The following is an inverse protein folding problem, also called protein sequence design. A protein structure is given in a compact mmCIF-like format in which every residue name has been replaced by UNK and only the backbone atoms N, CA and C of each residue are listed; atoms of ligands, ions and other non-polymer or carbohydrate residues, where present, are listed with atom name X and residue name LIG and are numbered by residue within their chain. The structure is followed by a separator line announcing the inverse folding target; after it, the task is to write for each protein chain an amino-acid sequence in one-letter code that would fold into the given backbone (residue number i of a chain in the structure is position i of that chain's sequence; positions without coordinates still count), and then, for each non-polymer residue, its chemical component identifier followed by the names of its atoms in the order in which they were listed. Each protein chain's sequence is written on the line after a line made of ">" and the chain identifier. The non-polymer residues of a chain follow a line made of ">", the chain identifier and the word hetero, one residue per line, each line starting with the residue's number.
data_IF_835775035468
#
_entry.id   IF_835775035468
#
_cell.length_a   1.000
_cell.length_b   1.000
_cell.length_c   1.000
_cell.angle_alpha   90.00
_cell.angle_beta   90.00
_cell.angle_gamma   90.00
#
_symmetry.space_group_name_H-M   'P 1'
#
loop_
_entity.id
_entity.type
_entity.pdbx_description
1 polymer ?
#
# COMPACT_ATOMS: atom_id res chain seq x y z
N UNK A 1 24.30 -13.00 21.19
CA UNK A 1 23.01 -13.16 20.84
C UNK A 1 23.24 -12.75 18.93
N UNK A 2 22.75 -13.38 18.14
CA UNK A 2 23.01 -13.34 16.72
C UNK A 2 22.18 -13.24 16.26
N UNK A 3 22.02 -11.66 15.28
CA UNK A 3 21.16 -11.30 14.87
C UNK A 3 21.20 -11.40 12.95
N UNK A 4 20.76 -12.38 12.13
CA UNK A 4 20.68 -11.84 10.41
C UNK A 4 19.80 -11.46 10.08
N UNK A 5 20.01 -10.44 9.19
CA UNK A 5 19.38 -9.63 8.52
C UNK A 5 19.62 -9.77 6.43
N UNK A 6 18.25 -10.62 6.25
CA UNK A 6 18.40 -11.44 4.89
C UNK A 6 18.35 -10.01 3.50
N UNK A 7 18.06 -9.36 3.83
CA UNK A 7 17.40 -8.11 2.78
C UNK A 7 17.87 -7.18 3.36
N UNK A 8 18.78 -6.65 4.12
CA UNK A 8 18.99 -4.95 4.74
C UNK A 8 19.18 -4.13 3.59
N UNK A 9 19.45 -4.33 2.34
CA UNK A 9 19.13 -3.48 1.03
C UNK A 9 18.30 -2.53 1.31
N UNK A 10 16.89 -3.50 1.60
CA UNK A 10 15.49 -3.16 1.48
C UNK A 10 15.49 -1.57 2.59
N UNK A 11 16.55 -1.27 3.60
CA UNK A 11 16.47 -0.40 4.43
C UNK A 11 17.06 1.04 4.11
N UNK A 12 17.67 0.89 2.76
CA UNK A 12 17.98 2.19 1.84
C UNK A 12 19.18 2.68 2.67
N UNK A 13 19.61 3.97 2.79
CA UNK A 13 20.23 4.85 3.80
C UNK A 13 20.16 4.54 5.22
N UNK A 14 19.37 4.21 5.73
CA UNK A 14 19.18 3.90 7.35
C UNK A 14 20.04 3.18 8.01
N UNK A 15 20.46 3.74 9.52
CA UNK A 15 21.63 3.26 10.08
C UNK A 15 21.43 2.11 10.81
N UNK A 16 21.83 0.52 10.66
CA UNK A 16 21.65 -0.64 11.39
C UNK A 16 22.35 -0.26 12.92
N UNK A 17 23.20 0.76 13.33
CA UNK A 17 23.92 0.70 14.15
C UNK A 17 23.03 0.84 15.54
N UNK A 18 21.53 0.73 15.66
CA UNK A 18 21.01 0.47 17.01
C UNK A 18 20.59 -1.01 16.44
N UNK A 19 20.47 -1.74 16.01
CA UNK A 19 20.72 -3.08 15.65
C UNK A 19 21.94 -3.78 16.09
N UNK A 20 22.74 -3.55 15.53
CA UNK A 20 24.18 -3.66 15.96
C UNK A 20 24.40 -3.63 17.58
N UNK A 21 23.80 -2.89 18.13
CA UNK A 21 23.86 -2.72 19.67
C UNK A 21 23.21 -3.72 20.26
N UNK A 22 22.32 -4.44 19.69
CA UNK A 22 21.32 -5.64 20.53
C UNK A 22 22.90 -6.49 20.24
N UNK A 23 23.04 -7.10 19.40
CA UNK A 23 24.55 -8.35 19.20
C UNK A 23 25.05 -8.08 18.21
N UNK A 24 25.89 -9.29 17.24
CA UNK A 24 26.45 -9.78 16.54
C UNK A 24 25.56 -9.93 14.98
N UNK A 25 25.96 -8.60 14.67
CA UNK A 25 24.64 -8.38 13.11
C UNK A 25 25.46 -9.01 12.12
N UNK A 26 24.94 -9.91 11.49
CA UNK A 26 25.38 -9.97 10.05
C UNK A 26 24.01 -9.62 8.91
N UNK A 27 24.27 -8.72 8.10
CA UNK A 27 23.34 -8.02 7.17
C UNK A 27 24.34 -8.40 5.94
N UNK A 28 22.80 -9.01 5.08
CA UNK A 28 22.74 -8.97 3.40
C UNK A 28 22.11 -8.18 2.66
N UNK A 29 22.46 -7.64 1.50
CA UNK A 29 21.84 -6.54 1.24
C UNK A 29 20.67 -7.52 0.19
N UNK A 30 20.81 -8.40 -0.03
CA UNK A 30 19.46 -9.31 -0.39
C UNK A 30 20.21 -10.85 -0.41
N UNK A 31 19.34 -11.92 -0.45
CA UNK A 31 19.30 -13.23 -0.09
C UNK A 31 18.35 -14.08 -1.06
N UNK A 32 19.05 -14.55 -2.02
CA UNK A 32 18.14 -16.03 -2.41
C UNK A 32 17.27 -16.82 -1.76
N UNK A 33 16.84 -17.69 -2.32
CA UNK A 33 15.83 -18.44 -1.26
C UNK A 33 16.82 -19.79 -0.13
N UNK A 34 18.04 -19.98 -1.50
CA UNK A 34 18.89 -21.00 -1.00
C UNK A 34 19.70 -20.35 -0.02
N UNK A 35 20.78 -19.17 -0.19
CA UNK A 35 21.43 -18.43 0.46
C UNK A 35 20.41 -17.90 1.84
N UNK A 36 19.43 -18.37 1.92
CA UNK A 36 18.12 -18.06 3.16
C UNK A 36 18.71 -18.93 3.99
N UNK A 37 18.47 -20.15 3.44
CA UNK A 37 19.05 -21.33 4.48
C UNK A 37 20.15 -21.24 4.93
N UNK A 38 20.98 -21.30 4.34
CA UNK A 38 22.39 -21.12 4.54
C UNK A 38 22.69 -20.09 5.78
N UNK A 39 22.32 -18.97 5.26
CA UNK A 39 22.89 -17.56 6.52
C UNK A 39 22.07 -17.84 8.03
N UNK A 40 20.73 -18.89 8.30
CA UNK A 40 20.54 -18.86 9.29
C UNK A 40 20.44 -19.61 10.11
N UNK A 41 21.65 -20.99 9.85
CA UNK A 41 21.72 -22.08 10.64
C UNK A 41 22.04 -21.77 12.40
N UNK A 42 22.73 -20.46 12.54
CA UNK A 42 23.33 -20.24 13.81
C UNK A 42 22.86 -19.06 14.40
N UNK A 43 21.53 -18.09 13.72
CA UNK A 43 20.78 -17.34 14.17
C UNK A 43 20.16 -17.31 14.87
N UNK A 44 20.35 -16.27 16.06
CA UNK A 44 19.25 -16.10 17.17
C UNK A 44 17.86 -15.27 16.94
N UNK A 45 18.19 -14.18 16.20
CA UNK A 45 16.90 -13.30 15.66
C UNK A 45 17.34 -13.40 13.93
N UNK A 46 16.05 -13.53 13.47
CA UNK A 46 15.73 -12.94 12.07
C UNK A 46 15.10 -11.80 11.79
N UNK A 47 15.93 -10.51 10.86
CA UNK A 47 15.20 -9.55 10.23
C UNK A 47 15.14 -9.76 8.88
N UNK A 48 13.69 -9.55 8.24
CA UNK A 48 13.39 -9.58 7.07
C UNK A 48 12.67 -8.89 6.23
N UNK A 49 12.29 -8.49 5.29
CA UNK A 49 11.19 -7.43 4.75
C UNK A 49 10.50 -7.81 3.60
N UNK A 50 11.13 -9.07 2.69
CA UNK A 50 10.40 -9.45 1.41
C UNK A 50 10.82 -10.81 1.41
N UNK A 51 12.09 -11.51 2.02
CA UNK A 51 11.92 -12.54 2.43
C UNK A 51 10.69 -13.83 2.99
N UNK A 52 10.92 -14.85 2.31
CA UNK A 52 9.74 -15.43 2.56
C UNK A 52 10.22 -16.56 3.73
N UNK A 53 9.35 -16.08 4.76
CA UNK A 53 9.87 -17.18 5.88
C UNK A 53 8.52 -18.34 5.71
N UNK A 54 9.42 -19.28 6.01
CA UNK A 54 8.21 -20.93 5.84
C UNK A 54 9.22 -21.76 6.43
N UNK A 55 8.51 -23.09 6.69
CA UNK A 55 9.31 -24.08 7.06
C UNK A 55 10.73 -24.63 6.46
N UNK A 56 10.37 -24.46 5.36
CA UNK A 56 12.13 -24.49 5.13
C UNK A 56 13.22 -23.96 5.72
N UNK A 57 13.15 -22.47 5.80
CA UNK A 57 13.78 -21.62 6.39
C UNK A 57 13.97 -21.92 7.83
N UNK A 58 12.61 -21.68 8.73
CA UNK A 58 12.54 -22.26 9.93
C UNK A 58 13.36 -23.29 10.47
N UNK A 59 13.11 -24.31 9.63
CA UNK A 59 13.92 -26.12 9.97
C UNK A 59 15.23 -25.83 9.81
N UNK A 60 15.97 -24.50 9.19
CA UNK A 60 17.29 -24.64 8.93
C UNK A 60 17.95 -23.90 9.74
N UNK A 61 17.08 -23.08 10.82
CA UNK A 61 17.15 -21.83 11.57
C UNK A 61 17.22 -22.52 13.51
N UNK A 62 17.78 -24.01 13.78
CA UNK A 62 17.19 -24.24 15.22
C UNK A 62 17.45 -23.51 16.47
N UNK A 63 18.08 -22.69 16.12
CA UNK A 63 18.85 -21.46 17.30
C UNK A 63 17.43 -20.38 17.65
N UNK A 64 16.92 -20.45 16.15
CA UNK A 64 15.64 -18.89 15.99
C UNK A 64 14.66 -19.33 17.29
N UNK A 65 14.75 -17.18 17.79
CA UNK A 65 13.62 -17.30 18.96
C UNK A 65 12.52 -16.39 18.41
N UNK A 66 13.12 -15.45 17.47
CA UNK A 66 12.23 -14.12 17.01
C UNK A 66 12.44 -13.68 15.63
N UNK A 67 11.53 -13.72 15.05
CA UNK A 67 11.63 -13.15 13.43
C UNK A 67 10.94 -11.70 13.67
N UNK A 68 11.64 -10.57 13.13
CA UNK A 68 11.51 -9.22 12.98
C UNK A 68 11.21 -8.94 11.40
N UNK A 69 9.98 -8.47 11.26
CA UNK A 69 9.64 -7.76 10.17
C UNK A 69 9.70 -6.56 9.95
N UNK A 70 10.89 -6.10 8.70
CA UNK A 70 11.31 -4.76 8.56
C UNK A 70 10.28 -3.85 8.49
N UNK A 71 8.94 -4.19 8.37
CA UNK A 71 7.58 -3.58 7.71
C UNK A 71 6.17 -3.72 8.53
N UNK A 72 5.08 -3.49 8.21
CA UNK A 72 4.07 -3.32 8.68
C UNK A 72 3.26 -4.69 8.30
N UNK A 73 3.48 -5.20 6.85
CA UNK A 73 2.53 -6.24 6.36
C UNK A 73 3.14 -7.74 6.72
N UNK A 74 3.04 -8.67 7.13
CA UNK A 74 4.17 -10.15 7.32
C UNK A 74 3.60 -10.97 6.53
N UNK A 75 2.87 -10.82 5.37
CA UNK A 75 2.52 -12.08 4.74
C UNK A 75 3.53 -12.76 4.03
N UNK A 76 5.01 -12.17 4.09
CA UNK A 76 6.01 -13.28 4.02
C UNK A 76 6.23 -13.90 4.73
N UNK A 77 5.67 -14.30 5.74
CA UNK A 77 6.27 -14.95 7.08
C UNK A 77 4.89 -16.34 7.39
N UNK A 78 5.32 -17.03 7.37
CA UNK A 78 4.24 -18.42 7.94
C UNK A 78 4.46 -18.03 9.53
N UNK A 79 3.71 -16.99 9.89
CA UNK A 79 3.04 -17.22 11.34
C UNK A 79 2.63 -18.72 12.38
N UNK A 80 1.81 -19.26 11.67
CA UNK A 80 1.57 -21.06 12.26
C UNK A 80 2.43 -21.52 12.51
N UNK A 81 3.51 -21.59 11.11
CA UNK A 81 4.82 -22.22 11.45
C UNK A 81 5.97 -21.95 12.18
N UNK A 82 5.74 -20.32 12.71
CA UNK A 82 6.31 -19.86 13.88
C UNK A 82 6.15 -20.49 14.94
N UNK A 83 4.99 -20.06 15.15
CA UNK A 83 4.33 -20.23 16.67
C UNK A 83 4.22 -21.81 17.31
N UNK A 84 4.19 -22.75 16.15
CA UNK A 84 4.38 -24.06 16.54
C UNK A 84 5.97 -24.66 16.51
N UNK A 85 6.94 -23.88 15.94
CA UNK A 85 8.35 -23.80 16.95
C UNK A 85 8.96 -22.64 17.95
N UNK A 86 7.47 -22.52 18.88
CA UNK A 86 7.97 -21.04 20.05
C UNK A 86 8.99 -20.27 19.69
N UNK A 87 9.01 -19.67 17.85
CA UNK A 87 9.56 -18.47 17.40
C UNK A 87 8.23 -17.52 17.42
N UNK A 88 8.67 -16.11 18.59
CA UNK A 88 7.78 -15.26 18.01
C UNK A 88 8.17 -14.27 16.62
N UNK A 89 6.85 -13.94 16.59
CA UNK A 89 7.00 -13.19 15.24
C UNK A 89 6.48 -11.40 15.82
N UNK A 90 7.33 -10.58 15.51
CA UNK A 90 7.20 -8.96 15.55
C UNK A 90 7.54 -8.04 14.32
N UNK A 91 6.49 -7.35 14.41
CA UNK A 91 6.53 -6.39 13.05
C UNK A 91 6.43 -4.59 13.69
N UNK A 92 7.03 -4.16 12.52
CA UNK A 92 7.03 -2.74 12.91
C UNK A 92 5.45 -2.18 12.41
N UNK A 93 4.53 -2.39 12.98
CA UNK A 93 3.02 -1.63 13.00
C UNK A 93 2.91 0.05 13.23
N UNK A 94 2.30 0.79 11.85
CA UNK A 94 2.67 1.80 12.27
C UNK A 94 3.24 3.35 11.98
N UNK A 95 4.74 2.33 11.67
CA UNK A 95 5.71 3.25 11.65
C UNK A 95 5.43 4.64 9.79
N UNK A 96 4.88 3.53 9.04
CA UNK A 96 4.76 4.37 7.47
C UNK A 96 3.11 5.10 7.68
N UNK A 97 2.34 5.24 8.51
CA UNK A 97 1.03 5.87 8.35
C UNK A 97 1.24 7.32 8.12
N UNK A 98 2.21 8.04 8.28
CA UNK A 98 2.28 9.17 7.78
C UNK A 98 2.67 9.16 6.85
N UNK A 99 3.75 8.46 6.01
CA UNK A 99 4.23 8.14 4.52
C UNK A 99 3.07 7.73 3.30
N UNK A 100 2.36 6.66 3.67
CA UNK A 100 1.62 6.25 2.98
C UNK A 100 0.38 7.82 3.00
N UNK A 101 -0.32 7.81 3.79
CA UNK A 101 -0.88 9.04 3.77
C UNK A 101 -0.94 10.41 2.46
N UNK A 102 0.69 10.77 3.14
CA UNK A 102 0.99 11.60 2.04
C UNK A 102 1.30 11.33 0.78
N UNK A 103 1.62 9.99 0.40
CA UNK A 103 1.84 9.37 -0.93
C UNK A 103 0.37 8.86 -1.88
N UNK A 104 -0.76 9.02 -0.56
CA UNK A 104 -2.03 8.59 -1.35
C UNK A 104 -2.63 10.19 -1.75
N UNK A 105 -2.45 11.21 -1.09
CA UNK A 105 -2.89 12.42 -1.46
C UNK A 105 -2.18 13.29 -2.75
N UNK A 106 -0.41 12.65 -2.92
CA UNK A 106 0.03 12.76 -3.73
C UNK A 106 -0.61 12.47 -5.09
N UNK A 107 -1.02 10.70 -5.49
CA UNK A 107 -1.54 10.44 -6.23
C UNK A 107 -2.97 11.09 -7.14
N UNK A 108 -3.77 11.52 -5.50
CA UNK A 108 -5.12 11.90 -5.72
C UNK A 108 -4.97 13.61 -6.23
N UNK A 109 -4.15 14.02 -5.72
CA UNK A 109 -3.92 15.17 -6.03
C UNK A 109 -3.31 15.51 -7.44
N UNK A 110 -2.08 14.56 -7.63
CA UNK A 110 -1.77 14.28 -9.19
C UNK A 110 -3.34 13.97 -10.28
N UNK A 111 -3.87 13.11 -9.96
CA UNK A 111 -4.52 12.69 -10.79
C UNK A 111 -5.77 13.71 -10.78
N UNK A 112 -6.15 14.12 -10.31
CA UNK A 112 -7.08 15.76 -10.00
C UNK A 112 -6.99 16.76 -11.09
N UNK A 113 -5.63 17.32 -10.33
CA UNK A 113 -5.26 18.22 -11.33
C UNK A 113 -4.30 17.78 -12.67
N UNK A 114 -4.21 16.93 -13.19
CA UNK A 114 -3.50 16.24 -14.17
C UNK A 114 -2.21 16.62 -14.21
N UNK A 115 -1.70 17.20 -13.40
CA UNK A 115 0.28 17.20 -13.03
C UNK A 115 1.16 17.07 -13.91
N UNK A 116 1.23 15.43 -14.53
CA UNK A 116 2.02 14.81 -15.08
C UNK A 116 1.94 15.87 -16.74
N UNK A 117 0.53 15.95 -17.02
CA UNK A 117 0.48 16.46 -17.87
C UNK A 117 0.62 17.84 -17.86
N UNK A 118 0.07 18.66 -17.25
CA UNK A 118 0.69 20.02 -17.03
C UNK A 118 2.35 20.18 -17.10
N UNK A 119 2.99 19.60 -16.50
CA UNK A 119 4.09 19.77 -15.93
C UNK A 119 5.15 19.33 -17.54
N UNK A 120 4.32 18.63 -18.51
CA UNK A 120 5.41 18.41 -20.18
C UNK A 120 4.93 19.31 -20.49
N UNK A 121 3.62 19.69 -20.75
CA UNK A 121 3.33 20.96 -21.41
C UNK A 121 3.75 22.25 -21.01
N UNK A 122 4.38 22.73 -19.97
CA UNK A 122 5.16 23.76 -19.65
C UNK A 122 6.78 23.22 -20.62
N UNK A 123 7.14 21.98 -19.71
CA UNK A 123 8.76 21.64 -20.20
C UNK A 123 8.89 21.49 -21.15
N UNK A 124 7.88 21.14 -22.35
CA UNK A 124 7.95 21.30 -23.68
C UNK A 124 8.23 22.32 -24.23
N UNK A 125 7.53 23.70 -23.98
CA UNK A 125 7.79 24.76 -24.28
C UNK A 125 5.74 24.85 -24.91
N UNK A 126 5.02 23.95 -24.77
CA UNK A 126 3.94 24.21 -25.90
C UNK A 126 2.55 25.02 -25.18
N UNK A 127 2.76 25.42 -23.54
CA UNK A 127 2.25 26.64 -22.95
C UNK A 127 2.59 28.03 -23.69
N UNK A 128 3.87 28.06 -23.89
CA UNK A 128 5.04 29.08 -24.41
C UNK A 128 4.15 29.65 -26.03
N UNK A 129 3.95 28.77 -26.55
CA UNK A 129 4.23 28.53 -28.21
C UNK A 129 2.38 28.95 -28.20
N UNK A 130 1.66 28.73 -27.31
CA UNK A 130 -0.09 28.08 -27.57
C UNK A 130 -0.38 29.76 -28.25
N UNK A 131 0.03 30.50 -27.38
CA UNK A 131 -0.19 32.25 -27.12
C UNK A 131 -1.66 32.37 -26.62
N UNK A 132 -1.81 31.37 -25.36
CA UNK A 132 -3.34 30.69 -24.72
C UNK A 132 -2.69 31.71 -23.24
N UNK A 133 -3.70 32.13 -22.55
CA UNK A 133 -3.61 32.62 -21.15
C UNK A 133 -3.56 31.18 -19.91
N UNK A 134 -4.02 30.48 -20.52
CA UNK A 134 -4.62 28.99 -19.97
C UNK A 134 -4.55 27.95 -20.80
N UNK A 135 -4.15 26.67 -20.44
CA UNK A 135 -4.61 25.53 -21.24
C UNK A 135 -6.27 24.70 -20.46
N UNK A 136 -7.09 24.72 -21.30
CA UNK A 136 -8.31 23.43 -20.70
C UNK A 136 -8.46 22.57 -21.74
N UNK A 137 -7.14 22.10 -21.54
CA UNK A 137 -7.51 20.37 -22.76
C UNK A 137 -7.64 19.42 -21.59
N UNK A 138 -7.23 19.91 -20.54
CA UNK A 138 -7.83 18.61 -19.22
C UNK A 138 -8.41 19.28 -18.27
N UNK A 139 -9.31 18.88 -17.55
CA UNK A 139 -10.53 20.17 -16.41
C UNK A 139 -9.65 19.42 -15.38
N UNK A 140 -9.49 20.46 -14.81
CA UNK A 140 -9.07 20.17 -13.29
C UNK A 140 -10.55 19.90 -12.63
N UNK A 141 -10.20 18.91 -11.05
CA UNK A 141 -11.24 18.61 -10.42
C UNK A 141 -11.22 18.76 -9.36
N UNK A 142 -11.80 19.75 -8.75
CA UNK A 142 -11.90 20.51 -7.34
C UNK A 142 -12.21 19.05 -6.29
N UNK A 143 -11.95 18.34 -5.51
CA UNK A 143 -12.02 17.70 -4.05
C UNK A 143 -13.23 18.33 -3.40
N UNK A 144 -13.38 19.36 -3.24
CA UNK A 144 -14.46 20.26 -2.49
C UNK A 144 -16.03 19.97 -2.79
N UNK A 145 -16.58 19.28 -2.16
CA UNK A 145 -18.17 18.69 -2.44
C UNK A 145 -18.31 17.43 -3.02
N UNK A 146 -16.97 16.57 -3.29
CA UNK A 146 -16.83 15.61 -3.73
C UNK A 146 -16.73 14.42 -2.65
N UNK A 147 -17.59 13.02 -2.90
CA UNK A 147 -17.28 11.70 -2.16
C UNK A 147 -16.15 10.94 -2.05
N UNK A 148 -15.50 10.76 -1.02
CA UNK A 148 -13.93 9.99 -0.69
C UNK A 148 -14.62 8.30 0.05
N UNK A 149 -14.34 7.23 -0.53
CA UNK A 149 -14.68 6.33 -0.46
C UNK A 149 -13.52 5.43 0.14
N UNK A 150 -13.60 5.51 1.49
CA UNK A 150 -12.46 4.69 1.98
C UNK A 150 -12.53 2.71 1.76
N UNK A 151 -11.64 2.19 1.23
CA UNK A 151 -11.89 0.64 1.57
C UNK A 151 -10.75 0.71 2.93
N UNK A 152 -11.09 -0.26 4.05
CA UNK A 152 -10.79 -0.34 5.02
C UNK A 152 -10.00 0.71 5.86
N UNK A 153 -11.01 1.40 7.06
CA UNK A 153 -10.86 2.15 7.69
C UNK A 153 -9.83 2.32 9.38
N UNK A 154 -8.38 1.36 8.93
CA UNK A 154 -7.82 1.04 9.93
C UNK A 154 -6.98 2.82 10.73
N UNK A 155 -5.68 2.94 10.90
CA UNK A 155 -5.02 3.51 11.22
C UNK A 155 -4.31 4.68 10.43
N UNK A 156 -4.17 4.31 8.94
CA UNK A 156 -3.96 4.81 7.86
C UNK A 156 -5.52 5.39 6.98
N UNK A 157 -6.48 4.68 6.78
CA UNK A 157 -7.57 5.10 6.43
C UNK A 157 -8.16 5.90 7.34
N UNK A 158 -8.21 6.19 8.34
CA UNK A 158 -8.66 7.27 9.24
C UNK A 158 -8.26 8.13 8.83
N UNK A 159 -6.67 8.36 8.84
CA UNK A 159 -5.61 9.32 8.64
C UNK A 159 -6.50 10.46 7.26
N UNK A 160 -6.24 9.34 6.07
CA UNK A 160 -6.94 9.90 4.84
C UNK A 160 -7.96 10.31 4.61
N UNK A 161 -9.36 9.79 5.75
CA UNK A 161 -10.29 10.46 6.04
C UNK A 161 -10.42 11.83 6.14
N UNK A 162 -9.94 11.43 7.42
CA UNK A 162 -9.28 13.06 7.83
C UNK A 162 -8.99 14.34 7.22
N UNK A 163 -7.87 13.95 6.37
CA UNK A 163 -7.55 14.95 5.78
C UNK A 163 -8.29 15.19 4.39
N UNK A 164 -9.07 14.14 3.85
CA UNK A 164 -10.10 14.21 2.93
C UNK A 164 -11.61 14.80 3.41
N UNK A 165 -11.89 15.31 4.37
CA UNK A 165 -12.52 16.10 5.00
C UNK A 165 -12.41 17.40 5.14
N UNK A 166 -10.72 17.56 5.82
CA UNK A 166 -10.23 18.97 5.72
C UNK A 166 -10.27 19.84 4.17
N UNK A 167 -9.98 18.51 3.30
CA UNK A 167 -10.21 19.45 1.85
C UNK A 167 -11.46 19.64 1.30
N UNK A 168 -12.71 19.70 2.25
CA UNK A 168 -14.16 19.84 2.22
C UNK A 168 -14.81 18.00 1.54
N UNK A 169 -14.05 17.18 1.15
CA UNK A 169 -14.72 16.03 1.17
C UNK A 169 -16.09 15.64 1.49
N UNK A 170 -16.92 14.56 1.57
CA UNK A 170 -17.69 14.09 2.00
C UNK A 170 -17.20 12.70 1.83
N UNK A 171 -16.72 11.82 3.38
CA UNK A 171 -16.53 10.54 3.70
C UNK A 171 -17.51 9.62 3.71
N UNK A 172 -17.19 8.31 2.99
CA UNK A 172 -17.89 7.35 4.00
C UNK A 172 -16.90 6.09 3.56
N UNK A 173 -17.10 5.21 4.08
CA UNK A 173 -15.89 3.87 4.14
C UNK A 173 -16.77 2.41 3.75
N UNK A 174 -15.77 1.25 3.47
CA UNK A 174 -16.18 0.10 3.49
C UNK A 174 -15.50 -0.69 4.67
N UNK A 175 -15.81 -1.35 5.46
CA UNK A 175 -15.19 -1.92 6.65
C UNK A 175 -15.20 -3.60 6.39
N UNK A 176 -13.41 -3.51 5.88
CA UNK A 176 -12.95 -5.09 5.32
C UNK A 176 -13.75 -6.27 6.42
N UNK A 177 -13.10 -5.98 7.99
CA UNK A 177 -13.46 -6.25 8.88
C UNK A 177 -14.94 -7.12 8.98
N UNK A 178 -15.96 -6.87 8.79
CA UNK A 178 -17.39 -6.65 8.73
C UNK A 178 -17.86 -5.76 10.19
N UNK A 179 -17.13 -5.46 11.03
CA UNK A 179 -17.75 -4.39 11.88
C UNK A 179 -17.12 -3.04 11.74
N UNK A 180 -18.42 -1.81 12.20
CA UNK A 180 -18.32 -0.54 12.23
C UNK A 180 -17.26 -0.15 13.33
N UNK A 181 -15.76 0.34 12.64
CA UNK A 181 -14.89 0.86 13.83
C UNK A 181 -14.78 2.59 13.67
N UNK A 182 -16.05 3.35 13.27
CA UNK A 182 -16.03 4.87 13.63
C UNK A 182 -17.59 5.00 13.41
N UNK A 183 -17.87 6.13 14.16
CA UNK A 183 -19.13 6.95 14.52
C UNK A 183 -18.68 8.81 14.10
N UNK A 184 -17.57 8.20 13.62
CA UNK A 184 -17.31 10.30 12.71
C UNK A 184 -17.95 9.69 11.52
N UNK A 185 -17.68 8.95 10.67
CA UNK A 185 -17.72 8.02 9.14
C UNK A 185 -19.05 7.54 8.88
N UNK A 186 -19.97 7.18 8.06
CA UNK A 186 -20.70 6.39 7.21
C UNK A 186 -20.12 5.18 6.85
N UNK A 187 -20.73 4.02 8.26
CA UNK A 187 -20.15 2.73 7.18
C UNK A 187 -21.00 2.11 6.02
N UNK A 188 -20.55 2.16 4.96
CA UNK A 188 -21.50 1.48 3.71
C UNK A 188 -21.23 0.26 3.17
N UNK A 189 -21.99 -0.63 1.97
CA UNK A 189 -21.65 -1.64 1.47
C UNK A 189 -20.82 -1.29 0.48
N UNK A 190 -19.71 -2.04 -0.13
CA UNK A 190 -18.75 -2.09 -1.34
C UNK A 190 -19.82 -1.17 -2.69
N UNK A 191 -20.71 -1.91 -2.79
CA UNK A 191 -21.23 -1.28 -4.12
C UNK A 191 -21.53 0.04 -4.24
N UNK A 192 -22.17 0.26 -2.95
CA UNK A 192 -22.53 2.00 -2.43
C UNK A 192 -21.40 2.92 -2.60
N UNK A 193 -20.46 1.80 -1.88
CA UNK A 193 -18.95 2.92 -2.12
C UNK A 193 -18.44 2.96 -3.77
N UNK A 194 -18.56 2.11 -4.04
CA UNK A 194 -17.81 2.33 -5.76
C UNK A 194 -19.04 3.10 -6.44
N UNK A 195 -20.50 2.89 -6.29
CA UNK A 195 -20.94 3.84 -7.17
C UNK A 195 -21.39 5.74 -6.52
N UNK A 196 -21.02 5.33 -5.32
CA UNK A 196 -21.08 6.76 -4.65
C UNK A 196 -19.80 8.29 -4.46
N UNK A 197 -18.82 7.37 -4.81
CA UNK A 197 -17.52 8.33 -4.72
C UNK A 197 -16.97 8.73 -6.15
N UNK A 198 -16.35 10.06 -5.92
CA UNK A 198 -15.54 10.50 -6.96
C UNK A 198 -13.80 10.54 -6.58
N UNK A 199 -13.79 9.48 -5.64
CA UNK A 199 -12.30 9.15 -5.30
C UNK A 199 -12.48 8.03 -3.85
N UNK A 200 -11.78 6.91 -4.85
CA UNK A 200 -12.06 5.69 -3.94
C UNK A 200 -10.49 5.72 -3.41
N UNK A 201 -9.97 5.34 -2.17
CA UNK A 201 -8.95 4.86 -1.50
C UNK A 201 -8.93 3.77 -1.05
N UNK A 202 -7.86 2.63 -1.05
CA UNK A 202 -7.76 1.52 -0.46
C UNK A 202 -6.73 1.45 0.48
N UNK A 203 -6.97 1.05 1.38
CA UNK A 203 -6.05 0.50 2.71
C UNK A 203 -6.18 -0.41 3.57
N UNK A 204 -6.94 -1.39 2.73
CA UNK A 204 -7.34 -2.80 3.51
C UNK A 204 -5.83 -3.53 3.12
N UNK A 205 -5.70 -4.87 4.37
CA UNK A 205 -4.70 -5.98 4.50
C UNK A 205 -5.23 -6.59 3.33
N UNK A 206 -4.26 -7.41 2.73
CA UNK A 206 -4.58 -8.52 1.89
C UNK A 206 -5.23 -9.82 2.59
N UNK A 207 -6.18 -10.49 2.70
CA UNK A 207 -6.55 -11.83 3.36
C UNK A 207 -7.29 -12.19 2.42
N UNK A 208 -7.66 -13.30 2.63
CA UNK A 208 -9.18 -13.88 1.81
C UNK A 208 -10.46 -13.11 1.66
N UNK A 209 -10.96 -11.99 2.33
CA UNK A 209 -11.70 -11.20 2.23
C UNK A 209 -11.96 -10.04 1.25
N UNK A 210 -10.04 -9.49 0.97
CA UNK A 210 -9.70 -9.03 0.33
C UNK A 210 -9.18 -8.71 -0.65
N UNK A 211 -8.72 -10.50 -1.11
CA UNK A 211 -8.35 -10.63 -2.43
C UNK A 211 -9.28 -10.60 -3.40
N UNK A 212 -8.64 -10.07 -4.29
CA UNK A 212 -9.97 -9.59 -5.48
C UNK A 212 -10.86 -8.84 -4.92
N UNK A 213 -11.32 -7.89 -4.10
CA UNK A 213 -12.13 -7.60 -3.99
C UNK A 213 -12.97 -6.21 -4.85
N UNK A 214 -11.95 -5.51 -5.83
CA UNK A 214 -12.32 -4.95 -6.42
C UNK A 214 -11.60 -5.43 -7.76
N UNK A 215 -13.01 -5.93 -8.53
CA UNK A 215 -12.89 -6.54 -9.70
C UNK A 215 -13.61 -5.43 -10.93
N UNK A 216 -13.64 -5.91 -12.08
CA UNK A 216 -14.06 -5.37 -13.24
C UNK A 216 -15.75 -4.89 -13.11
N UNK A 217 -16.28 -6.18 -11.90
CA UNK A 217 -17.99 -5.66 -12.20
C UNK A 217 -17.76 -4.53 -10.83
N UNK A 218 -16.55 -4.59 -9.72
CA UNK A 218 -17.05 -3.25 -8.98
C UNK A 218 -16.32 -2.07 -10.14
N UNK A 219 -15.27 -1.84 -10.28
CA UNK A 219 -14.56 -0.79 -11.56
C UNK A 219 -15.89 -0.22 -12.26
N UNK A 220 -16.83 -1.08 -12.78
CA UNK A 220 -17.59 -0.53 -14.06
C UNK A 220 -18.59 -0.07 -12.96
N UNK A 221 -19.29 0.00 -12.04
CA UNK A 221 -19.69 0.83 -11.13
C UNK A 221 -18.86 2.42 -10.50
N UNK A 222 -17.94 2.51 -10.69
CA UNK A 222 -17.41 3.93 -10.51
C UNK A 222 -18.16 5.26 -11.27
N UNK A 223 -17.92 5.69 -11.19
CA UNK A 223 -18.89 7.31 -11.84
C UNK A 223 -17.54 7.54 -12.88
N UNK A 224 -17.65 7.76 -14.14
CA UNK A 224 -16.82 7.85 -15.19
C UNK A 224 -15.79 9.19 -15.20
N UNK A 225 -15.35 9.82 -14.50
CA UNK A 225 -14.05 10.28 -14.28
C UNK A 225 -13.97 10.34 -12.50
N UNK A 226 -14.33 9.47 -11.72
CA UNK A 226 -14.06 8.58 -10.53
C UNK A 226 -12.66 8.03 -10.73
N UNK A 227 -11.53 8.69 -9.65
CA UNK A 227 -10.55 7.44 -9.82
C UNK A 227 -10.28 6.36 -7.90
N UNK A 228 -9.58 5.98 -8.77
CA UNK A 228 -9.25 4.33 -7.16
C UNK A 228 -7.41 4.99 -6.94
N UNK A 229 -6.92 4.84 -5.79
CA UNK A 229 -5.96 4.76 -5.47
C UNK A 229 -5.43 3.38 -4.62
N UNK A 230 -4.45 2.57 -5.10
CA UNK A 230 -4.65 1.33 -3.90
C UNK A 230 -2.98 1.79 -3.39
N UNK A 231 -3.50 1.89 -2.39
CA UNK A 231 -1.99 2.16 -1.27
C UNK A 231 -1.47 0.74 -0.55
N UNK A 232 -2.96 -0.15 -0.01
CA UNK A 232 -3.01 -1.28 0.80
C UNK A 232 -1.98 -2.14 0.38
N UNK A 233 -2.27 -3.29 -0.73
CA UNK A 233 -1.78 -4.04 -1.50
C UNK A 233 -2.39 -4.77 -2.49
N UNK A 234 -0.99 -4.91 -3.41
CA UNK A 234 -1.31 -5.95 -4.71
C UNK A 234 -2.21 -7.03 -4.68
N UNK A 235 -3.18 -7.29 -5.57
CA UNK A 235 -4.52 -7.90 -5.48
C UNK A 235 -5.52 -7.92 -5.05
N UNK A 236 -5.55 -6.79 -4.32
CA UNK A 236 -6.94 -6.22 -3.99
C UNK A 236 -7.86 -5.17 -4.82
N UNK A 237 -7.24 -4.70 -5.92
CA UNK A 237 -7.80 -4.17 -7.06
C UNK A 237 -7.06 -5.20 -7.75
N UNK A 238 -7.64 -5.96 -8.98
CA UNK A 238 -7.88 -6.70 -9.92
C UNK A 238 -6.70 -5.92 -10.67
N UNK A 239 -5.44 -6.36 -11.05
CA UNK A 239 -5.27 -4.94 -12.25
C UNK A 239 -5.35 -5.12 -13.45
N UNK A 240 -5.25 -6.25 -14.11
CA UNK A 240 -5.89 -6.32 -15.43
C UNK A 240 -7.10 -6.32 -15.71
N UNK A 241 -8.39 -6.16 -14.82
CA UNK A 241 -9.67 -5.66 -14.73
C UNK A 241 -9.61 -3.83 -14.29
N UNK A 242 -8.35 -3.44 -14.06
CA UNK A 242 -8.44 -2.57 -14.21
C UNK A 242 -7.54 -1.56 -14.99
N UNK A 243 -6.53 -1.97 -15.82
CA UNK A 243 -6.56 -1.55 -17.56
C UNK A 243 -7.19 -1.46 -18.33
N UNK A 244 -8.16 -2.48 -18.44
CA UNK A 244 -9.08 -2.71 -19.23
C UNK A 244 -9.92 -1.85 -19.35
N UNK A 245 -10.64 -1.73 -18.00
CA UNK A 245 -11.93 -0.10 -17.75
C UNK A 245 -10.89 1.41 -17.93
N UNK A 246 -9.64 1.50 -17.53
CA UNK A 246 -8.96 2.37 -17.93
C UNK A 246 -8.97 2.81 -19.17
N UNK A 247 -8.63 1.71 -20.11
CA UNK A 247 -8.55 1.89 -21.21
C UNK A 247 -9.74 1.65 -22.25
N UNK A 248 -10.79 1.92 -22.30
CA UNK A 248 -11.74 1.66 -22.12
C UNK A 248 -12.42 3.31 -21.89
N UNK A 249 -12.11 3.76 -20.88
CA UNK A 249 -12.16 5.18 -20.68
C UNK A 249 -13.80 5.36 -19.44
N UNK A 250 -13.77 3.91 -19.01
CA UNK A 250 -14.98 3.81 -17.56
C UNK A 250 -14.77 4.44 -16.87
N UNK A 251 -13.41 4.99 -16.12
CA UNK A 251 -12.99 6.04 -15.21
C UNK A 251 -12.30 6.84 -15.25
N UNK A 252 -11.86 7.33 -14.73
CA UNK A 252 -10.89 8.62 -14.91
C UNK A 252 -9.29 8.61 -14.23
N UNK A 253 -9.16 7.56 -13.96
CA UNK A 253 -7.82 7.01 -13.85
C UNK A 253 -7.01 5.97 -12.18
N UNK A 254 -6.02 5.95 -12.55
CA UNK A 254 -5.72 5.21 -11.35
C UNK A 254 -4.19 5.64 -10.60
N UNK A 255 -4.08 5.30 -9.41
CA UNK A 255 -2.20 5.49 -8.65
C UNK A 255 -2.51 4.29 -7.82
N UNK A 256 -1.21 3.54 -8.24
CA UNK A 256 -0.80 2.43 -7.59
C UNK A 256 0.60 2.65 -7.16
N UNK A 257 0.42 2.34 -5.98
CA UNK A 257 1.92 2.32 -4.96
C UNK A 257 2.33 0.61 -4.64
N UNK A 258 1.50 -0.30 -5.03
CA UNK A 258 1.81 -1.78 -4.88
C UNK A 258 1.21 -2.38 -6.03
N UNK A 259 1.52 -3.83 -6.27
CA UNK A 259 1.42 -4.42 -7.58
C UNK A 259 1.39 -6.02 -7.05
N UNK A 260 0.68 -6.97 -7.78
CA UNK A 260 0.31 -8.33 -7.39
C UNK A 260 1.52 -8.87 -7.85
N UNK A 261 2.43 -8.59 -8.50
CA UNK A 261 3.65 -9.14 -8.83
C UNK A 261 4.77 -8.23 -8.55
N UNK A 262 5.44 -7.82 -7.45
CA UNK A 262 6.64 -6.90 -7.23
C UNK A 262 7.94 -7.94 -7.36
N UNK A 263 9.16 -6.99 -7.50
CA UNK A 263 9.07 -6.41 -8.69
C UNK A 263 8.97 -7.22 -9.98
#
# INVERSE_FOLDING_TARGET
>A
MKIVFLDAGTMGTSSLAPIESQGELVAWPNSTPEESVARVSDCDVLIVNKIKVNDRLLDAAPRLRLVCEAGTGINNIDVDACERRGVLVRNVAGYSTDSVVQETFMHILNLLGNGAYFDEVVKSGAYSRSGLFTDYSRPFIEMAGKTLGVIGLGAIGSKVARIGTAFGMKVVYYSTSGTSHSTEYPSVHLERLMRESDVISVHAPYNERTASLVGEKELRMMKPKAIIVNMGRGGIVVEDALAKVIDEGVIGGAGLDVYSVEP
#
